data_IF_529771092019
#
_entry.id   IF_529771092019
#
_cell.length_a   1.000
_cell.length_b   1.000
_cell.length_c   1.000
_cell.angle_alpha   90.00
_cell.angle_beta   90.00
_cell.angle_gamma   90.00
#
_symmetry.space_group_name_H-M   'P 1'
#
loop_
_entity.id
_entity.type
_entity.pdbx_description
1 polymer ?
#
# COMPACT_ATOMS: atom_id res chain seq x y z
N UNK A 1 24.98 -3.54 14.54
CA UNK A 1 24.55 -1.91 14.24
C UNK A 1 25.05 -1.03 13.92
N UNK A 2 26.16 -1.02 13.54
CA UNK A 2 27.11 -0.08 12.91
C UNK A 2 26.79 0.06 11.56
N UNK A 3 26.45 -0.64 10.71
CA UNK A 3 25.95 -0.67 9.53
C UNK A 3 24.93 1.08 9.29
N UNK A 4 24.16 0.62 9.95
CA UNK A 4 22.59 1.57 9.91
C UNK A 4 23.12 2.91 11.18
N UNK A 5 24.11 2.87 11.30
CA UNK A 5 24.43 4.32 12.58
C UNK A 5 23.99 5.06 11.87
N UNK A 6 22.89 6.17 12.64
CA UNK A 6 22.67 7.29 12.08
C UNK A 6 21.95 7.45 10.56
N UNK A 7 21.52 6.25 10.14
CA UNK A 7 20.58 6.22 8.73
C UNK A 7 19.34 5.59 8.67
N UNK A 8 19.18 4.84 9.69
CA UNK A 8 18.09 3.81 9.95
C UNK A 8 17.65 3.59 11.51
N UNK A 9 16.31 3.00 11.61
CA UNK A 9 15.76 2.26 12.78
C UNK A 9 15.20 0.62 12.58
N UNK A 10 15.94 0.22 13.65
CA UNK A 10 15.55 -1.54 13.54
C UNK A 10 14.30 -1.34 14.71
N UNK A 11 13.37 -1.65 14.65
CA UNK A 11 12.43 -1.98 15.59
C UNK A 11 11.43 -3.17 15.13
N UNK A 12 11.18 -3.89 16.26
CA UNK A 12 10.11 -5.23 16.02
C UNK A 12 8.22 -4.79 15.53
N UNK A 13 8.32 -3.77 15.37
CA UNK A 13 6.82 -3.09 15.90
C UNK A 13 7.24 -1.36 15.95
N UNK A 14 6.30 -0.72 14.89
CA UNK A 14 6.27 0.16 14.73
C UNK A 14 4.63 0.97 14.37
N UNK A 15 4.34 2.40 14.07
CA UNK A 15 2.91 2.63 13.73
C UNK A 15 2.82 2.74 12.35
N UNK A 16 2.79 1.54 11.72
CA UNK A 16 2.69 1.41 10.59
C UNK A 16 2.02 2.44 9.79
N UNK A 17 1.29 2.74 10.31
CA UNK A 17 -0.16 4.02 9.42
C UNK A 17 0.35 5.36 9.52
N UNK A 18 0.75 5.77 10.72
CA UNK A 18 1.84 6.88 11.08
C UNK A 18 3.05 7.24 9.99
N UNK A 19 3.81 6.00 9.98
CA UNK A 19 5.26 5.58 9.51
C UNK A 19 4.21 6.55 7.94
N UNK A 20 3.76 5.67 7.33
CA UNK A 20 3.23 5.84 5.42
C UNK A 20 2.72 7.30 6.03
N UNK A 21 2.05 7.50 6.46
CA UNK A 21 1.47 8.86 6.00
C UNK A 21 2.44 9.94 6.47
N UNK A 22 3.69 9.67 6.55
CA UNK A 22 4.62 11.00 6.91
C UNK A 22 5.32 11.41 5.78
N UNK A 23 5.35 12.70 5.26
CA UNK A 23 5.94 13.07 3.88
C UNK A 23 7.33 12.79 3.65
N UNK A 24 8.40 12.43 4.20
CA UNK A 24 9.49 11.90 4.11
C UNK A 24 9.63 10.15 4.04
N UNK A 25 8.46 9.86 3.69
CA UNK A 25 8.77 8.19 3.43
C UNK A 25 8.30 8.39 1.99
N UNK A 26 9.21 7.35 1.01
CA UNK A 26 9.78 7.74 -0.73
C UNK A 26 9.34 6.48 -0.80
N UNK A 27 9.16 5.42 -0.36
CA UNK A 27 8.41 4.27 -0.52
C UNK A 27 8.53 3.33 0.28
N UNK A 28 8.07 1.70 0.23
CA UNK A 28 7.07 0.78 1.42
C UNK A 28 7.88 -0.48 0.64
N UNK A 29 8.74 -1.18 1.14
CA UNK A 29 8.97 -2.57 0.72
C UNK A 29 7.93 -3.29 1.62
N UNK A 30 6.97 -4.45 0.85
CA UNK A 30 5.83 -4.68 1.35
C UNK A 30 5.70 -6.38 1.06
N UNK A 31 5.33 -7.37 1.91
CA UNK A 31 4.85 -8.39 1.44
C UNK A 31 3.41 -8.21 0.87
N UNK A 32 2.90 -7.49 0.76
CA UNK A 32 1.70 -7.09 -0.23
C UNK A 32 0.17 -7.62 0.34
N UNK A 33 0.54 -7.91 2.14
CA UNK A 33 -0.95 -8.07 2.28
C UNK A 33 -1.95 -6.84 2.11
N UNK A 34 -2.99 -7.42 1.73
CA UNK A 34 -4.25 -6.26 1.94
C UNK A 34 -4.58 -4.99 2.64
N UNK A 35 -4.30 -5.37 4.34
CA UNK A 35 -3.84 -3.97 5.21
C UNK A 35 -2.90 -3.07 4.64
N UNK A 36 -1.68 -3.43 4.70
CA UNK A 36 -0.60 -2.68 4.15
C UNK A 36 -0.61 -1.91 2.63
N UNK A 37 -1.43 -3.08 1.81
CA UNK A 37 -1.53 -2.18 0.13
C UNK A 37 -2.33 -0.64 0.69
N UNK A 38 -3.70 -0.97 1.33
CA UNK A 38 -4.78 0.00 1.40
C UNK A 38 -4.31 1.62 2.15
N UNK A 39 -2.87 0.53 3.14
CA UNK A 39 -2.33 2.00 3.80
C UNK A 39 -2.03 2.49 2.80
N UNK A 40 -0.71 2.23 1.64
CA UNK A 40 -0.04 2.46 0.97
C UNK A 40 -1.17 3.69 0.00
N UNK A 41 -2.03 2.66 -0.19
CA UNK A 41 -2.52 3.76 -1.02
C UNK A 41 -3.62 4.75 -0.77
N UNK A 42 -3.71 4.96 0.43
CA UNK A 42 -4.71 5.69 1.26
C UNK A 42 -3.53 7.41 1.75
N UNK A 43 -2.46 6.63 1.48
CA UNK A 43 -1.02 7.68 1.96
C UNK A 43 -0.74 8.42 1.05
N UNK A 44 -1.05 7.34 -0.35
CA UNK A 44 0.20 7.96 -1.66
C UNK A 44 1.38 7.30 -1.52
N UNK A 45 1.77 6.32 -1.47
CA UNK A 45 2.93 5.37 -0.87
C UNK A 45 3.54 4.34 -2.23
N UNK A 46 4.55 4.89 -2.57
CA UNK A 46 4.69 3.48 -3.69
C UNK A 46 5.60 2.15 -2.97
N UNK A 47 5.37 0.82 -3.63
CA UNK A 47 5.46 -0.20 -2.66
C UNK A 47 6.46 -0.97 -3.73
N UNK A 48 7.43 -1.50 -3.09
CA UNK A 48 8.51 -2.46 -3.59
C UNK A 48 7.26 -3.92 -2.64
N UNK A 49 6.74 -4.44 -3.82
CA UNK A 49 6.21 -6.16 -3.36
C UNK A 49 7.47 -7.44 -3.62
N UNK A 50 7.36 -7.84 -2.35
CA UNK A 50 7.90 -9.04 -2.00
C UNK A 50 6.90 -10.06 -1.20
N UNK A 51 6.02 -10.47 -2.14
CA UNK A 51 4.77 -11.53 -1.62
C UNK A 51 5.52 -13.22 -1.26
N UNK A 52 4.51 -13.45 -0.17
CA UNK A 52 5.20 -14.82 0.45
C UNK A 52 4.28 -16.05 0.30
N UNK A 53 2.93 -15.76 0.66
CA UNK A 53 1.25 -16.74 0.68
C UNK A 53 0.45 -16.32 0.56
N UNK A 54 -0.70 -16.94 0.96
CA UNK A 54 -2.26 -16.41 0.45
C UNK A 54 -2.46 -15.57 -0.62
N UNK A 55 -3.34 -14.39 -0.31
CA UNK A 55 -3.44 -13.46 -1.77
C UNK A 55 -2.84 -12.73 -2.17
N UNK A 56 -1.11 -12.47 -1.21
CA UNK A 56 -0.20 -11.75 -1.61
C UNK A 56 0.01 -11.11 -3.00
N UNK A 57 0.51 -12.54 -3.69
CA UNK A 57 0.70 -12.73 -5.27
C UNK A 57 -0.38 -12.05 -5.94
N UNK A 58 -1.47 -12.51 -5.69
CA UNK A 58 -2.61 -11.31 -6.31
C UNK A 58 -2.40 -10.08 -5.75
N UNK A 59 -2.27 -9.85 -4.97
CA UNK A 59 -2.23 -8.11 -4.66
C UNK A 59 -0.75 -7.73 -5.29
N UNK A 60 0.13 -8.32 -5.12
CA UNK A 60 1.23 -8.03 -5.95
C UNK A 60 0.99 -7.09 -7.22
N UNK A 61 0.49 -8.19 -8.24
CA UNK A 61 0.01 -8.48 -9.66
C UNK A 61 -0.90 -7.04 -9.42
N UNK A 62 -1.79 -7.09 -8.74
CA UNK A 62 -2.92 -5.96 -9.04
C UNK A 62 -1.87 -4.44 -9.00
N UNK A 63 -1.44 -4.46 -8.06
CA UNK A 63 -0.37 -3.26 -7.42
C UNK A 63 0.78 -2.81 -8.60
N UNK A 64 1.62 -4.07 -9.27
CA UNK A 64 2.68 -3.84 -10.33
C UNK A 64 1.83 -3.69 -11.69
N UNK A 65 0.96 -4.04 -11.94
CA UNK A 65 0.74 -4.67 -13.70
C UNK A 65 -0.81 -3.61 -13.56
N UNK A 66 -1.58 -4.21 -12.98
CA UNK A 66 -3.28 -3.51 -12.84
C UNK A 66 -3.27 -1.84 -12.59
N UNK A 67 -2.95 -1.70 -11.18
CA UNK A 67 -3.14 -0.48 -10.77
C UNK A 67 -1.27 0.81 -11.03
N UNK A 68 -0.46 -0.43 -11.45
CA UNK A 68 0.57 0.32 -11.57
C UNK A 68 0.92 1.84 -10.58
N UNK A 69 0.97 1.12 -9.54
CA UNK A 69 2.27 2.09 -8.09
C UNK A 69 3.02 0.92 -7.29
N UNK A 70 3.12 0.07 -7.97
CA UNK A 70 4.20 -1.34 -7.41
C UNK A 70 4.95 -1.73 -8.47
N UNK A 71 6.13 -1.96 -8.00
CA UNK A 71 7.33 -2.62 -8.38
C UNK A 71 7.16 -4.23 -7.68
N UNK A 72 8.45 -5.29 -8.28
CA UNK A 72 8.40 -6.71 -7.52
C UNK A 72 9.64 -6.81 -7.63
N UNK A 73 9.92 -7.85 -6.25
CA UNK A 73 10.86 -8.14 -6.43
C UNK A 73 10.71 -10.24 -6.98
N UNK A 74 11.47 -10.25 -7.67
CA UNK A 74 11.07 -11.97 -8.12
C UNK A 74 11.82 -12.72 -6.80
N UNK A 75 10.77 -13.67 -6.75
CA UNK A 75 11.38 -14.46 -5.64
C UNK A 75 12.04 -15.84 -6.46
N UNK A 76 11.30 -16.16 -8.21
CA UNK A 76 12.71 -17.34 -8.59
C UNK A 76 13.88 -17.61 -8.56
N UNK A 77 14.00 -16.23 -7.91
CA UNK A 77 15.94 -16.06 -7.89
C UNK A 77 16.13 -16.16 -6.16
N UNK A 78 17.19 -16.48 -6.11
CA UNK A 78 17.80 -16.34 -4.75
C UNK A 78 17.47 -14.69 -5.09
N UNK A 79 17.14 -14.04 -3.83
CA UNK A 79 17.38 -12.69 -3.90
C UNK A 79 19.07 -12.13 -2.81
N UNK A 80 19.36 -11.73 -3.68
CA UNK A 80 20.51 -10.77 -2.93
C UNK A 80 20.22 -9.30 -2.38
N UNK A 81 21.44 -9.06 -1.66
CA UNK A 81 21.00 -7.00 -1.30
C UNK A 81 21.47 -6.55 -2.42
N UNK A 82 22.39 -6.92 -3.59
CA UNK A 82 22.21 -6.08 -5.04
C UNK A 82 20.51 -5.71 -5.67
N UNK A 83 19.93 -6.70 -5.30
CA UNK A 83 18.32 -6.90 -5.97
C UNK A 83 17.67 -6.05 -5.65
N UNK A 84 17.57 -6.08 -4.09
CA UNK A 84 16.93 -5.08 -3.16
C UNK A 84 17.19 -3.41 -3.21
N UNK A 85 18.67 -3.07 -3.29
CA UNK A 85 19.42 -2.25 -3.51
C UNK A 85 18.63 -1.45 -4.81
N UNK A 86 18.87 -2.20 -6.15
CA UNK A 86 18.13 -1.88 -7.01
C UNK A 86 17.40 -1.51 -7.42
N UNK A 87 16.25 -2.28 -6.65
CA UNK A 87 14.71 -1.99 -6.99
C UNK A 87 14.13 -0.67 -6.22
N UNK A 88 15.34 -0.48 -4.71
CA UNK A 88 14.52 0.86 -4.15
C UNK A 88 15.06 2.10 -4.71
N UNK A 89 16.21 2.19 -5.25
CA UNK A 89 16.85 3.19 -5.79
C UNK A 89 16.03 3.21 -7.46
N UNK A 90 15.77 2.56 -8.15
CA UNK A 90 14.73 2.89 -9.12
C UNK A 90 12.95 3.16 -8.74
N UNK A 91 12.82 2.72 -7.20
CA UNK A 91 11.56 3.19 -7.01
C UNK A 91 11.97 5.14 -6.39
N UNK A 92 13.00 5.12 -6.04
CA UNK A 92 13.21 6.65 -5.41
C UNK A 92 13.53 7.36 -6.42
N UNK A 93 14.65 7.07 -7.12
CA UNK A 93 15.23 8.12 -7.93
C UNK A 93 15.21 7.71 -9.80
N UNK A 94 14.42 6.22 -10.23
CA UNK A 94 15.13 5.97 -11.17
C UNK A 94 13.35 6.54 -11.91
N UNK A 95 13.39 6.11 -13.56
CA UNK A 95 12.56 6.84 -13.81
C UNK A 95 10.95 6.04 -14.39
N UNK A 96 11.40 4.49 -13.83
CA UNK A 96 10.09 3.91 -13.07
C UNK A 96 8.92 4.05 -12.18
N UNK A 97 10.23 4.35 -10.91
CA UNK A 97 9.02 5.39 -9.71
C UNK A 97 8.87 6.59 -9.69
N UNK A 98 8.88 7.30 -10.60
CA UNK A 98 8.59 8.52 -11.44
C UNK A 98 7.47 8.39 -11.71
N UNK A 99 7.21 7.60 -13.04
CA UNK A 99 5.98 7.15 -13.55
C UNK A 99 4.64 6.85 -12.94
N UNK A 100 5.33 6.06 -11.94
CA UNK A 100 4.62 5.14 -10.86
C UNK A 100 3.61 6.45 -9.69
N UNK A 101 4.58 7.38 -9.24
CA UNK A 101 4.03 8.66 -8.77
C UNK A 101 2.48 9.08 -9.20
N UNK A 102 2.62 9.46 -10.44
CA UNK A 102 1.22 10.10 -11.01
C UNK A 102 0.08 8.55 -10.94
N UNK A 103 0.31 7.62 -10.58
CA UNK A 103 -0.58 6.61 -10.68
C UNK A 103 -1.01 6.52 -9.03
N UNK A 104 -0.11 6.45 -8.16
CA UNK A 104 -0.63 6.04 -6.92
C UNK A 104 -1.11 7.58 -6.07
N UNK A 105 -1.12 8.88 -6.70
CA UNK A 105 -1.54 9.82 -6.37
C UNK A 105 -2.93 9.81 -6.82
N UNK A 106 -2.85 9.38 -8.07
CA UNK A 106 -4.26 8.98 -8.62
C UNK A 106 -5.47 7.93 -7.75
N UNK A 107 -4.63 7.02 -7.15
CA UNK A 107 -5.10 5.93 -6.78
C UNK A 107 -6.02 6.72 -5.46
N UNK A 108 -4.73 7.12 -4.35
CA UNK A 108 -5.22 8.00 -3.70
C UNK A 108 -6.12 8.74 -3.18
N UNK A 109 -6.64 9.61 -4.26
CA UNK A 109 -7.68 10.41 -4.73
C UNK A 109 -8.70 10.04 -5.12
N UNK A 110 -8.79 8.57 -5.36
CA UNK A 110 -9.96 7.81 -5.71
C UNK A 110 -10.26 7.05 -4.54
N UNK A 111 -9.79 6.84 -3.44
CA UNK A 111 -10.13 6.10 -2.15
C UNK A 111 -10.50 7.37 -1.08
N UNK A 112 -9.60 8.11 -1.26
CA UNK A 112 -10.78 9.36 -0.31
C UNK A 112 -11.67 9.83 -1.25
N UNK A 113 -11.96 9.72 -2.16
CA UNK A 113 -13.10 10.23 -2.90
C UNK A 113 -14.43 9.20 -2.04
N UNK A 114 -13.97 7.58 -2.71
CA UNK A 114 -15.13 6.67 -1.95
C UNK A 114 -15.39 6.87 -0.96
N UNK A 115 -14.68 7.35 0.17
CA UNK A 115 -15.30 7.32 1.70
C UNK A 115 -15.96 8.52 2.15
N UNK A 116 -15.73 10.23 1.42
CA UNK A 116 -16.33 11.02 1.93
C UNK A 116 -17.99 10.44 1.89
N UNK A 117 -18.29 12.15 2.19
CA UNK A 117 -20.04 11.81 2.09
C UNK A 117 -20.42 12.08 0.58
N UNK A 118 -21.68 10.87 0.44
CA UNK A 118 -21.89 10.59 -0.91
C UNK A 118 -20.87 9.82 -1.93
N UNK A 119 -20.32 9.55 -1.17
CA UNK A 119 -19.07 8.38 -1.87
C UNK A 119 -19.46 6.71 -1.99
N UNK A 120 -18.72 6.30 -3.29
CA UNK A 120 -19.35 4.92 -3.05
C UNK A 120 -18.95 4.04 -2.14
N UNK A 121 -18.37 3.92 -1.17
CA UNK A 121 -18.01 3.18 0.02
C UNK A 121 -19.05 3.85 1.23
N UNK A 122 -18.79 5.16 1.26
CA UNK A 122 -19.71 5.94 2.62
C UNK A 122 -21.51 5.79 1.98
N UNK A 123 -21.92 5.55 0.72
CA UNK A 123 -23.06 5.13 0.57
C UNK A 123 -23.34 3.41 0.69
N UNK A 124 -22.28 2.68 0.24
CA UNK A 124 -22.49 1.42 0.88
C UNK A 124 -22.31 0.77 2.20
N UNK A 125 -21.51 1.19 2.98
CA UNK A 125 -22.10 1.52 4.59
C UNK A 125 -23.24 1.94 5.37
N UNK A 126 -23.57 2.91 4.64
CA UNK A 126 -24.84 3.44 5.17
C UNK A 126 -25.83 2.30 4.91
N UNK A 127 -25.77 2.00 3.23
CA UNK A 127 -26.81 0.89 3.25
C UNK A 127 -26.84 -0.57 4.09
N UNK A 128 -25.65 -0.91 4.45
CA UNK A 128 -25.39 -1.96 5.24
C UNK A 128 -26.18 -2.06 6.72
N UNK A 129 -25.40 -0.42 7.27
CA UNK A 129 -25.95 -0.07 8.80
C UNK A 129 -27.86 0.16 8.32
N UNK A 130 -28.21 0.54 7.67
CA UNK A 130 -29.65 0.28 7.88
C UNK A 130 -30.66 -0.77 7.07
N UNK A 131 -29.66 -1.80 6.48
CA UNK A 131 -30.21 -3.52 6.17
C UNK A 131 -29.89 -4.23 7.54
N UNK A 132 -28.38 -3.96 8.43
CA UNK A 132 -28.36 -4.62 8.99
C UNK A 132 -28.74 -4.00 10.93
N UNK A 133 -29.02 -3.08 10.85
CA UNK A 133 -29.35 -2.50 12.43
C UNK A 133 -30.65 -1.73 12.31
N UNK A 134 -31.35 -1.05 11.27
CA UNK A 134 -32.32 -0.39 11.23
C UNK A 134 -33.75 -1.07 11.37
N UNK A 135 -33.70 -2.05 10.22
CA UNK A 135 -34.95 -3.04 9.46
C UNK A 135 -34.86 -3.56 11.01
N UNK A 136 -34.28 -4.08 11.54
CA UNK A 136 -34.27 -4.93 12.99
C UNK A 136 -35.03 -4.13 14.02
N UNK A 137 -34.83 -2.71 13.92
CA UNK A 137 -35.80 -2.10 14.91
C UNK A 137 -37.01 -1.56 14.75
N UNK A 138 -37.28 -1.90 13.41
CA UNK A 138 -38.53 -1.51 12.76
C UNK A 138 -39.81 -2.80 12.75
N UNK A 139 -38.88 -4.00 13.51
CA UNK A 139 -39.69 -5.18 13.05
C UNK A 139 -39.94 -5.69 14.37
N UNK A 140 -39.38 -4.75 14.96
CA UNK A 140 -39.99 -4.88 16.70
C UNK A 140 -41.02 -4.56 17.40
#
# INVERSE_FOLDING_TARGET
MDKIKGRGLIANWCDQEHVLSHASVGGFLTHSGWNSMLEAICNGVLVICWPFFAEQHTNCRYACIEWGFGMEIDNNVNVKRDTVEAELRELMEGMKGTELRAKIMKWKQVAEKAIKPRGSSYENLDALVKEVLLKNYENN
#
